data_IF_454853599953
#
_entry.id   IF_454853599953
#
_cell.length_a   1.000
_cell.length_b   1.000
_cell.length_c   1.000
_cell.angle_alpha   90.00
_cell.angle_beta   90.00
_cell.angle_gamma   90.00
#
_symmetry.space_group_name_H-M   'P 1'
#
loop_
_entity.id
_entity.type
_entity.pdbx_description
1 polymer ?
#
# COMPACT_ATOMS: atom_id res chain seq x y z
N UNK A 1 -69.15 -28.70 0.01
CA UNK A 1 -68.47 -29.96 1.00
C UNK A 1 -67.01 -29.79 0.59
N UNK A 2 -66.08 -29.17 1.39
CA UNK A 2 -64.35 -28.87 1.55
C UNK A 2 -63.78 -29.23 2.36
N UNK A 3 -63.34 -29.94 2.36
CA UNK A 3 -62.51 -30.64 3.27
C UNK A 3 -60.82 -29.57 3.52
N UNK A 4 -60.62 -28.77 4.11
CA UNK A 4 -59.24 -28.42 4.75
C UNK A 4 -58.38 -29.38 4.73
N UNK A 5 -57.32 -30.01 4.64
CA UNK A 5 -56.21 -30.33 5.07
C UNK A 5 -54.97 -29.74 5.43
N UNK A 6 -55.56 -29.63 6.90
CA UNK A 6 -53.79 -28.77 7.75
C UNK A 6 -52.62 -29.60 7.82
N UNK A 7 -51.52 -28.94 6.80
CA UNK A 7 -50.04 -29.69 7.01
C UNK A 7 -49.11 -28.57 7.83
N UNK A 8 -49.10 -29.90 9.32
CA UNK A 8 -48.15 -29.20 10.28
C UNK A 8 -46.54 -29.01 9.91
N UNK A 9 -45.96 -27.92 9.52
CA UNK A 9 -44.68 -28.03 8.92
C UNK A 9 -43.91 -27.51 10.40
N UNK A 10 -43.67 -28.74 10.70
CA UNK A 10 -42.10 -28.64 11.88
C UNK A 10 -41.09 -28.19 11.39
N UNK A 11 -40.78 -26.93 11.79
CA UNK A 11 -39.66 -26.16 11.41
C UNK A 11 -38.42 -26.68 12.08
N UNK A 12 -37.26 -27.61 12.24
CA UNK A 12 -35.76 -27.63 12.18
C UNK A 12 -34.75 -26.53 12.51
N UNK A 13 -34.86 -25.64 13.62
CA UNK A 13 -34.18 -24.84 13.59
C UNK A 13 -32.40 -25.59 13.88
N UNK A 14 -31.63 -25.39 13.17
CA UNK A 14 -30.67 -25.42 13.10
C UNK A 14 -29.84 -24.55 13.28
N UNK A 15 -29.12 -24.76 14.83
CA UNK A 15 -28.44 -23.63 15.00
C UNK A 15 -27.01 -24.05 14.20
N UNK A 16 -26.65 -23.14 13.72
CA UNK A 16 -25.27 -23.07 13.55
C UNK A 16 -24.34 -21.75 13.35
N UNK A 17 -23.69 -21.91 14.54
CA UNK A 17 -22.90 -20.90 15.58
C UNK A 17 -22.00 -20.82 14.46
N UNK A 18 -22.00 -20.24 13.41
CA UNK A 18 -20.69 -19.79 12.42
C UNK A 18 -20.30 -18.55 13.25
N UNK A 19 -19.16 -19.00 13.64
CA UNK A 19 -17.98 -17.98 14.47
C UNK A 19 -17.00 -17.44 13.22
N UNK A 20 -18.03 -16.68 12.36
CA UNK A 20 -17.46 -15.82 11.42
C UNK A 20 -16.42 -15.01 11.99
N UNK A 21 -15.17 -15.12 12.56
CA UNK A 21 -14.36 -14.29 12.93
C UNK A 21 -13.69 -13.39 11.20
N UNK A 22 -14.43 -12.61 10.12
CA UNK A 22 -14.23 -11.84 9.23
C UNK A 22 -12.97 -11.02 9.80
N UNK A 23 -11.56 -11.54 9.94
CA UNK A 23 -10.61 -10.63 9.82
C UNK A 23 -10.70 -9.67 8.48
N UNK A 24 -11.58 -8.42 8.81
CA UNK A 24 -11.52 -7.43 7.94
C UNK A 24 -9.75 -7.28 7.70
N UNK A 25 -9.67 -7.39 6.09
CA UNK A 25 -8.74 -7.28 5.56
C UNK A 25 -9.16 -5.83 5.24
N UNK A 26 -8.33 -5.41 6.25
CA UNK A 26 -8.10 -3.32 5.94
C UNK A 26 -7.20 -3.60 4.65
N UNK A 27 -8.20 -3.14 3.54
CA UNK A 27 -7.69 -3.22 2.17
C UNK A 27 -6.54 -1.40 2.41
N UNK A 28 -5.37 -1.95 2.93
CA UNK A 28 -3.85 -1.21 2.48
C UNK A 28 -3.85 -0.17 1.51
N UNK A 29 -3.99 0.77 1.40
CA UNK A 29 -3.97 1.59 0.15
C UNK A 29 -2.27 2.31 0.54
N UNK A 30 -1.98 1.21 -0.82
CA UNK A 30 -0.10 1.42 -1.30
C UNK A 30 0.16 2.79 -1.36
N UNK A 31 1.15 3.13 -0.92
CA UNK A 31 1.68 4.88 -1.04
C UNK A 31 2.87 4.85 -2.07
N UNK A 32 2.49 5.53 -2.88
CA UNK A 32 4.05 5.48 -3.92
C UNK A 32 4.22 6.36 -3.42
N UNK A 33 5.85 6.70 -2.99
CA UNK A 33 7.23 7.32 -2.75
C UNK A 33 7.50 7.80 -4.09
N UNK A 34 7.53 8.92 -4.12
CA UNK A 34 8.57 9.87 -5.13
C UNK A 34 9.87 10.82 -4.97
N UNK A 35 10.76 10.29 -5.21
CA UNK A 35 12.06 10.95 -4.74
C UNK A 35 12.69 12.07 -5.53
N UNK A 36 12.69 12.83 -5.60
CA UNK A 36 13.67 13.78 -6.52
C UNK A 36 14.26 14.69 -5.87
N UNK A 37 15.93 14.83 -6.43
CA UNK A 37 16.95 15.39 -5.36
C UNK A 37 17.09 15.84 -3.90
N UNK A 38 16.84 13.89 -3.78
CA UNK A 38 16.81 13.63 -2.22
C UNK A 38 15.54 14.05 -1.47
N UNK A 39 14.66 14.99 -1.66
CA UNK A 39 13.27 15.36 -0.97
C UNK A 39 12.31 13.78 -1.55
N UNK A 40 11.58 13.05 -0.64
CA UNK A 40 10.56 12.03 -0.94
C UNK A 40 9.43 12.75 -0.69
N UNK A 41 7.91 12.67 -1.60
CA UNK A 41 6.20 13.23 -1.46
C UNK A 41 6.18 12.16 -1.94
N UNK A 42 4.87 11.51 -1.01
CA UNK A 42 3.76 10.45 -1.16
C UNK A 42 3.19 10.54 -1.90
N UNK A 43 2.48 9.96 -2.98
CA UNK A 43 1.28 9.70 -3.80
C UNK A 43 0.52 8.44 -3.45
N UNK A 44 -0.92 8.72 -3.03
CA UNK A 44 -1.76 8.26 -2.84
C UNK A 44 -2.43 7.13 -4.50
N UNK A 45 -2.49 6.20 -4.64
CA UNK A 45 -2.76 5.49 -5.95
C UNK A 45 -4.26 5.00 -5.96
N UNK A 46 -4.64 5.18 -6.71
CA UNK A 46 -6.02 4.75 -6.89
C UNK A 46 -5.96 3.31 -7.29
N UNK A 47 -7.17 2.61 -7.22
CA UNK A 47 -7.63 1.01 -7.27
C UNK A 47 -7.88 0.85 -8.41
N UNK A 48 -7.27 0.61 -9.88
CA UNK A 48 -6.68 -0.10 -10.99
C UNK A 48 -6.04 -0.90 -11.71
N UNK A 49 -5.90 -1.41 -12.44
CA UNK A 49 -4.93 -2.37 -13.06
C UNK A 49 -3.78 -1.70 -13.22
N UNK A 50 -3.70 -0.60 -13.61
CA UNK A 50 -2.39 -0.06 -13.86
C UNK A 50 -1.29 0.24 -12.52
N UNK A 51 -2.21 0.98 -11.60
CA UNK A 51 -1.64 1.23 -10.13
C UNK A 51 -1.37 -0.12 -9.69
N UNK A 52 -1.87 -1.18 -9.87
CA UNK A 52 -1.88 -2.64 -9.09
C UNK A 52 -0.56 -3.13 -9.73
N UNK A 53 -0.64 -3.23 -11.33
CA UNK A 53 1.13 -3.64 -11.77
C UNK A 53 2.29 -2.93 -11.60
N UNK A 54 1.84 -1.44 -11.61
CA UNK A 54 2.84 -0.42 -10.77
C UNK A 54 3.44 -1.30 -9.42
N UNK A 55 3.05 -1.23 -8.74
CA UNK A 55 2.82 -1.89 -7.25
C UNK A 55 3.49 -3.14 -7.31
N UNK A 56 3.76 -4.18 -8.25
CA UNK A 56 3.79 -5.66 -7.79
C UNK A 56 5.58 -4.94 -7.96
N UNK A 57 5.55 -4.53 -9.65
CA UNK A 57 6.65 -4.01 -10.19
C UNK A 57 7.83 -3.57 -8.92
N UNK A 58 7.15 -2.24 -8.11
CA UNK A 58 8.10 -1.53 -7.08
C UNK A 58 8.16 -2.67 -5.55
N UNK A 59 7.44 -3.50 -5.72
CA UNK A 59 7.51 -4.48 -4.25
C UNK A 59 9.23 -5.11 -4.97
N UNK A 60 9.77 -5.13 -6.16
CA UNK A 60 10.65 -6.04 -6.59
C UNK A 60 11.86 -5.78 -6.30
N UNK A 61 11.74 -3.60 -7.18
CA UNK A 61 12.88 -2.68 -6.70
C UNK A 61 12.20 -1.63 -6.64
N UNK A 62 12.79 -0.70 -6.18
CA UNK A 62 12.42 0.78 -7.01
C UNK A 62 13.20 1.13 -8.02
N UNK A 63 12.50 1.71 -9.00
CA UNK A 63 12.62 2.59 -10.00
C UNK A 63 13.13 3.82 -10.37
N UNK A 64 14.43 4.27 -11.02
CA UNK A 64 14.41 5.31 -11.57
C UNK A 64 14.75 5.63 -12.69
N UNK A 65 13.85 6.88 -12.93
CA UNK A 65 13.76 7.06 -14.45
C UNK A 65 14.26 8.77 -14.24
N UNK A 66 14.54 9.19 -15.54
CA UNK A 66 14.77 10.26 -15.98
C UNK A 66 13.81 10.82 -16.77
N UNK A 67 13.19 12.05 -16.10
CA UNK A 67 11.69 12.48 -16.71
C UNK A 67 12.60 14.18 -17.51
N UNK A 68 11.18 14.71 -18.49
CA UNK A 68 11.83 16.39 -18.77
C UNK A 68 10.51 17.33 -18.56
N UNK A 69 10.78 18.34 -17.93
CA UNK A 69 9.81 19.40 -18.45
C UNK A 69 8.85 19.18 -19.68
N UNK A 70 7.70 19.29 -20.01
CA UNK A 70 6.42 19.54 -20.88
C UNK A 70 5.82 20.59 -20.58
N UNK A 71 5.72 21.87 -21.16
CA UNK A 71 4.54 22.54 -21.18
C UNK A 71 4.57 23.18 -20.11
N UNK A 72 5.15 23.41 -19.37
CA UNK A 72 5.56 24.09 -17.96
C UNK A 72 4.62 23.30 -17.14
N UNK A 73 3.65 22.65 -17.01
CA UNK A 73 2.39 22.07 -16.29
C UNK A 73 2.73 20.80 -15.77
N UNK A 74 3.84 20.00 -16.64
CA UNK A 74 4.18 18.44 -16.10
C UNK A 74 5.65 18.05 -15.94
N UNK A 75 6.12 17.02 -15.91
CA UNK A 75 7.60 16.58 -16.28
C UNK A 75 6.87 15.27 -16.33
N UNK A 76 7.58 14.14 -17.46
CA UNK A 76 7.29 12.86 -18.04
C UNK A 76 8.39 12.20 -18.86
N UNK A 77 8.31 11.34 -19.10
CA UNK A 77 9.15 10.15 -19.64
C UNK A 77 8.69 8.70 -19.72
N UNK A 78 9.62 8.20 -20.31
CA UNK A 78 9.50 6.42 -20.04
C UNK A 78 9.46 6.16 -19.25
N UNK A 79 8.71 5.01 -18.35
CA UNK A 79 8.59 4.21 -17.31
C UNK A 79 9.88 2.92 -17.38
N UNK A 80 10.15 2.77 -18.72
CA UNK A 80 11.31 1.35 -19.29
C UNK A 80 10.75 0.27 -18.79
N UNK A 81 9.04 -0.12 -19.10
CA UNK A 81 7.70 -0.73 -19.18
C UNK A 81 6.48 -0.53 -19.30
N UNK A 82 5.56 -1.41 -19.82
CA UNK A 82 4.41 -1.25 -20.33
C UNK A 82 3.40 -1.62 -18.90
N UNK A 83 2.55 -0.51 -18.92
CA UNK A 83 1.37 -0.92 -17.55
C UNK A 83 0.03 -0.98 -18.33
N UNK A 84 -1.28 -1.65 -18.11
CA UNK A 84 -2.19 -1.86 -17.96
C UNK A 84 -2.74 -0.59 -18.68
N UNK A 85 -3.64 -0.44 -19.55
CA UNK A 85 -4.14 0.77 -19.20
C UNK A 85 -5.51 1.16 -19.41
N UNK A 86 -6.69 2.02 -19.04
CA UNK A 86 -7.99 2.45 -18.78
C UNK A 86 -7.97 3.94 -18.94
N UNK A 87 -7.86 3.92 -20.00
CA UNK A 87 -7.73 5.19 -20.47
C UNK A 87 -9.00 5.93 -20.84
N UNK A 88 -8.99 7.16 -20.23
CA UNK A 88 -10.55 8.33 -20.07
C UNK A 88 -10.09 9.38 -20.35
N UNK A 89 -11.02 10.27 -21.40
CA UNK A 89 -10.51 11.29 -21.30
C UNK A 89 -10.59 12.48 -20.27
N UNK A 90 -9.83 12.94 -19.83
CA UNK A 90 -10.11 13.42 -18.19
C UNK A 90 -8.91 14.87 -17.87
N UNK A 91 -9.08 15.40 -17.18
CA UNK A 91 -8.36 16.66 -16.68
C UNK A 91 -7.42 16.44 -15.95
N UNK A 92 -5.71 16.27 -16.04
CA UNK A 92 -5.29 16.23 -14.73
C UNK A 92 -5.44 17.53 -14.35
N UNK A 93 -4.82 17.28 -12.93
CA UNK A 93 -4.43 18.69 -12.09
C UNK A 93 -3.65 18.56 -11.52
N UNK A 94 -3.07 19.59 -10.67
CA UNK A 94 -1.69 19.71 -9.83
C UNK A 94 -1.56 18.49 -8.84
N UNK A 95 -1.00 17.92 -8.84
CA UNK A 95 -0.66 16.21 -7.89
C UNK A 95 -0.79 15.06 -8.73
N UNK A 96 -1.52 15.27 -9.68
CA UNK A 96 -1.88 13.38 -10.41
C UNK A 96 -0.48 13.22 -10.96
N UNK A 97 -0.65 11.72 -10.52
CA UNK A 97 0.42 10.79 -11.57
C UNK A 97 -0.49 9.94 -12.50
N UNK A 98 -0.10 10.72 -13.45
CA UNK A 98 -0.41 9.86 -14.64
C UNK A 98 -0.05 8.75 -15.59
N UNK A 99 -0.48 7.77 -16.21
CA UNK A 99 -0.17 6.82 -17.52
C UNK A 99 -0.37 7.46 -18.74
N UNK A 100 0.65 7.76 -19.47
CA UNK A 100 0.30 8.16 -20.83
C UNK A 100 0.89 7.11 -21.69
N UNK A 101 0.09 6.77 -22.92
CA UNK A 101 0.54 5.40 -23.67
C UNK A 101 0.93 3.92 -22.99
N UNK A 102 0.26 4.12 -21.63
CA UNK A 102 0.39 2.45 -21.58
C UNK A 102 2.23 2.45 -21.13
N UNK A 103 3.16 3.50 -21.39
CA UNK A 103 4.64 3.40 -20.50
C UNK A 103 5.49 4.61 -20.66
N UNK A 104 4.38 5.76 -20.39
CA UNK A 104 5.37 6.69 -19.98
C UNK A 104 4.43 7.30 -18.68
N UNK A 105 5.26 7.74 -17.59
CA UNK A 105 4.51 8.94 -16.38
C UNK A 105 4.75 9.94 -16.63
N UNK A 106 3.17 10.70 -16.14
CA UNK A 106 3.90 12.13 -16.07
C UNK A 106 3.07 12.52 -14.58
N UNK A 107 3.77 13.37 -14.02
CA UNK A 107 3.50 13.99 -12.85
C UNK A 107 3.72 15.31 -12.87
N UNK A 108 2.24 16.08 -12.68
CA UNK A 108 1.50 17.17 -12.87
C UNK A 108 1.79 18.44 -11.62
N UNK A 109 1.94 19.22 -12.42
CA UNK A 109 2.13 20.82 -11.28
C UNK A 109 0.87 21.70 -11.61
N UNK A 110 0.69 21.60 -13.01
CA UNK A 110 -0.47 22.12 -13.51
C UNK A 110 -1.73 21.59 -13.87
N UNK A 111 -2.25 22.02 -15.27
CA UNK A 111 -3.61 20.86 -15.65
C UNK A 111 -3.22 20.55 -17.58
N UNK A 112 -3.45 19.49 -17.84
CA UNK A 112 -3.69 19.43 -19.17
C UNK A 112 -5.20 18.35 -19.15
N UNK A 113 -6.41 18.63 -20.53
CA UNK A 113 -7.10 17.50 -20.54
C UNK A 113 -6.57 16.39 -21.68
N UNK A 114 -6.36 15.62 -21.67
CA UNK A 114 -6.41 14.55 -22.77
C UNK A 114 -7.02 12.82 -21.88
N UNK A 115 -6.49 12.04 -23.26
CA UNK A 115 -7.42 10.30 -23.16
C UNK A 115 -5.99 9.79 -21.85
N UNK A 116 -5.76 9.59 -20.70
CA UNK A 116 -5.15 9.34 -19.47
C UNK A 116 -5.77 8.13 -18.29
N UNK A 117 -4.57 7.33 -18.03
CA UNK A 117 -4.78 6.17 -17.09
C UNK A 117 -4.48 6.98 -15.91
N UNK A 118 -5.31 7.53 -14.74
CA UNK A 118 -4.68 7.95 -13.74
C UNK A 118 -4.26 6.23 -12.66
N UNK A 119 -2.95 6.93 -12.24
CA UNK A 119 -1.81 6.48 -11.23
C UNK A 119 -2.51 6.79 -9.70
N UNK A 120 -2.63 8.20 -9.84
CA UNK A 120 -2.46 8.39 -8.28
C UNK A 120 -2.76 10.09 -8.09
N UNK A 121 -2.26 10.36 -7.10
CA UNK A 121 -2.29 11.78 -6.34
C UNK A 121 -1.36 12.39 -5.45
N UNK A 122 -0.44 12.89 -5.29
CA UNK A 122 0.49 13.68 -4.57
C UNK A 122 -0.23 14.47 -3.47
N UNK A 123 0.06 14.00 -2.62
CA UNK A 123 -0.73 14.29 -0.92
C UNK A 123 0.03 15.69 -0.63
N UNK A 124 -1.03 16.47 -0.39
CA UNK A 124 -0.48 17.53 0.62
C UNK A 124 0.24 19.05 0.13
N UNK A 125 0.15 18.77 -1.10
CA UNK A 125 1.16 19.92 -2.08
C UNK A 125 0.62 21.28 -2.71
N UNK A 126 0.58 22.40 -2.68
CA UNK A 126 0.11 23.10 -3.41
C UNK A 126 1.21 23.65 -4.75
N UNK A 127 0.42 23.66 -6.34
CA UNK A 127 1.07 24.01 -7.47
C UNK A 127 1.92 24.92 -7.09
N UNK A 128 2.47 25.46 -6.16
CA UNK A 128 3.84 26.04 -6.18
C UNK A 128 5.03 25.00 -5.74
N UNK A 129 4.63 24.69 -4.82
CA UNK A 129 5.14 23.37 -4.12
C UNK A 129 5.96 22.57 -4.98
N UNK A 130 4.40 22.00 -5.68
CA UNK A 130 4.43 20.75 -6.48
C UNK A 130 5.96 21.28 -8.21
N UNK A 131 5.37 22.84 -8.34
CA UNK A 131 6.65 23.20 -9.87
C UNK A 131 8.25 23.26 -9.34
N UNK A 132 7.99 23.31 -7.63
CA UNK A 132 9.38 23.51 -7.32
C UNK A 132 10.04 21.75 -6.81
N UNK A 133 9.38 21.07 -6.72
CA UNK A 133 9.31 19.73 -6.08
C UNK A 133 9.88 19.20 -7.53
N UNK A 134 9.11 19.19 -8.47
CA UNK A 134 9.20 18.77 -9.76
C UNK A 134 10.14 19.16 -10.29
N UNK A 135 10.96 20.20 -10.25
CA UNK A 135 11.81 21.09 -11.01
C UNK A 135 11.35 21.15 -12.58
N UNK A 136 10.34 21.90 -12.53
CA UNK A 136 9.91 22.42 -13.52
C UNK A 136 10.81 23.63 -14.54
N UNK A 137 11.02 23.19 -15.76
CA UNK A 137 12.00 23.72 -16.40
C UNK A 137 13.32 23.45 -16.75
N UNK A 138 13.73 21.92 -16.04
CA UNK A 138 15.08 21.38 -16.04
C UNK A 138 14.36 20.29 -16.91
N UNK A 139 15.59 19.55 -17.51
CA UNK A 139 15.25 18.24 -18.57
C UNK A 139 16.32 17.74 -17.33
N UNK A 140 16.17 16.27 -17.73
CA UNK A 140 16.98 14.53 -17.32
C UNK A 140 16.79 14.81 -16.01
N UNK A 141 15.27 15.19 -15.05
CA UNK A 141 15.19 15.05 -13.58
C UNK A 141 15.27 13.73 -13.54
N UNK A 142 16.16 13.46 -12.32
CA UNK A 142 16.20 12.23 -11.77
C UNK A 142 14.82 11.67 -11.10
N UNK A 143 14.18 10.85 -11.26
CA UNK A 143 12.82 10.48 -10.41
C UNK A 143 12.88 9.26 -9.88
N UNK A 144 13.14 8.37 -8.48
CA UNK A 144 13.27 7.57 -8.39
C UNK A 144 11.38 6.92 -6.98
N UNK A 145 10.63 5.88 -8.04
CA UNK A 145 9.53 5.89 -7.45
C UNK A 145 10.07 4.50 -6.94
N UNK A 146 9.58 4.21 -5.82
CA UNK A 146 9.41 3.14 -4.90
C UNK A 146 7.87 3.04 -4.27
N UNK A 147 7.90 2.12 -2.88
CA UNK A 147 7.13 1.61 -1.80
C UNK A 147 6.77 2.75 -0.66
N UNK A 148 6.35 2.67 -0.08
CA UNK A 148 6.64 3.09 1.44
C UNK A 148 6.75 1.27 2.29
N UNK A 149 8.00 1.84 2.41
CA UNK A 149 8.69 0.79 3.39
C UNK A 149 8.22 0.32 5.09
N UNK A 150 6.26 -0.23 4.57
CA UNK A 150 6.04 -0.96 5.64
C UNK A 150 6.94 -2.01 6.39
N UNK A 151 7.97 -1.44 7.00
CA UNK A 151 8.40 -2.35 8.59
C UNK A 151 7.54 -2.80 9.09
N UNK A 152 6.50 -3.77 8.90
CA UNK A 152 5.51 -4.28 9.86
C UNK A 152 6.46 -4.87 10.51
N UNK A 153 6.68 -4.25 12.14
CA UNK A 153 6.95 -4.73 13.17
C UNK A 153 5.51 -5.79 12.70
N UNK A 154 5.63 -6.55 12.11
CA UNK A 154 4.32 -7.66 12.75
C UNK A 154 4.16 -7.24 14.14
N UNK A 155 3.00 -7.08 15.04
CA UNK A 155 2.56 -7.30 15.92
C UNK A 155 2.41 -8.34 15.87
N UNK A 156 3.16 -9.20 16.37
CA UNK A 156 2.35 -10.87 16.70
C UNK A 156 1.95 -10.23 18.27
N UNK A 157 1.19 -9.44 18.41
CA UNK A 157 -0.10 -9.38 19.27
C UNK A 157 -1.34 -10.01 19.18
N UNK A 158 -1.32 -11.43 19.48
CA UNK A 158 -2.37 -12.34 19.27
C UNK A 158 -2.05 -13.77 19.29
N UNK A 159 -0.68 -14.70 18.87
CA UNK A 159 -0.67 -16.05 19.11
C UNK A 159 -1.43 -16.45 21.10
N UNK A 160 -2.33 -16.18 21.06
CA UNK A 160 -2.98 -16.91 22.29
C UNK A 160 -1.68 -17.34 23.07
N UNK A 161 -1.37 -16.85 24.12
CA UNK A 161 -0.93 -17.00 24.79
C UNK A 161 -0.95 -18.46 25.78
N UNK A 162 0.14 -19.78 24.80
CA UNK A 162 0.41 -20.57 25.06
C UNK A 162 0.91 -20.49 26.41
N UNK A 163 0.97 -20.84 27.14
CA UNK A 163 1.63 -21.23 28.44
C UNK A 163 2.93 -21.80 28.03
N UNK A 164 3.90 -21.15 27.91
CA UNK A 164 4.72 -21.45 27.31
C UNK A 164 6.22 -21.99 28.87
N UNK A 165 5.83 -23.27 29.17
CA UNK A 165 6.51 -23.48 30.58
C UNK A 165 8.06 -23.40 30.68
N UNK A 166 8.44 -22.82 29.51
CA UNK A 166 9.81 -22.99 29.34
C UNK A 166 10.14 -21.14 29.91
N UNK A 167 11.10 -20.88 30.39
CA UNK A 167 11.66 -19.47 30.42
C UNK A 167 13.26 -19.83 29.36
N UNK A 168 13.56 -18.32 28.94
CA UNK A 168 14.64 -18.25 28.03
C UNK A 168 15.46 -17.54 29.08
N UNK A 169 16.54 -17.17 28.55
CA UNK A 169 18.11 -16.51 28.91
C UNK A 169 17.77 -15.42 28.05
N UNK A 170 18.91 -14.13 28.00
CA UNK A 170 18.61 -13.29 27.25
C UNK A 170 19.58 -13.96 26.10
N UNK A 171 20.64 -14.35 26.40
CA UNK A 171 20.93 -15.39 24.85
C UNK A 171 20.06 -15.75 23.66
N UNK A 172 18.49 -16.06 24.17
CA UNK A 172 17.36 -16.71 23.63
C UNK A 172 17.78 -18.37 23.63
N UNK A 173 18.57 -18.70 24.63
CA UNK A 173 18.55 -20.27 25.30
C UNK A 173 17.56 -21.12 25.93
N UNK A 174 17.17 -21.95 26.25
CA UNK A 174 16.03 -22.20 27.41
C UNK A 174 17.08 -22.39 28.64
N UNK A 175 16.74 -21.66 29.61
CA UNK A 175 17.06 -21.29 30.40
C UNK A 175 17.06 -22.88 31.87
N UNK A 176 17.60 -23.57 31.86
CA UNK A 176 18.32 -24.80 32.85
C UNK A 176 17.38 -24.69 34.68
N UNK A 177 17.03 -25.43 35.25
CA UNK A 177 16.60 -25.35 36.20
C UNK A 177 17.81 -25.35 37.41
N UNK A 178 17.66 -24.17 38.17
CA UNK A 178 18.81 -23.90 39.23
C UNK A 178 19.34 -22.53 38.63
N UNK A 179 19.09 -21.99 36.96
CA UNK A 179 20.02 -20.51 36.52
C UNK A 179 18.94 -19.45 37.30
N UNK A 180 20.45 -18.93 37.74
CA UNK A 180 20.18 -17.26 38.28
C UNK A 180 20.71 -16.35 37.41
N UNK A 181 19.26 -15.47 37.25
CA UNK A 181 19.69 -14.32 36.07
C UNK A 181 18.44 -13.91 35.83
N UNK A 182 18.29 -13.22 35.12
CA UNK A 182 17.78 -12.75 33.89
C UNK A 182 16.65 -13.18 33.04
N UNK A 183 15.64 -13.73 32.94
CA UNK A 183 15.00 -14.36 31.97
C UNK A 183 13.44 -13.93 31.30
N UNK A 184 13.75 -14.62 30.48
CA UNK A 184 11.97 -14.18 29.74
C UNK A 184 11.06 -15.25 30.00
N UNK A 185 9.94 -14.94 30.19
CA UNK A 185 9.06 -15.60 30.54
C UNK A 185 7.68 -15.46 30.04
N UNK A 186 6.70 -15.91 29.44
CA UNK A 186 5.20 -15.57 28.61
C UNK A 186 5.98 -14.37 27.93
N UNK A 187 7.11 -13.70 27.56
CA UNK A 187 7.09 -12.01 27.03
C UNK A 187 7.25 -11.04 28.34
N UNK A 188 7.77 -11.55 29.27
CA UNK A 188 7.92 -10.57 30.41
C UNK A 188 9.30 -11.04 31.26
N UNK A 189 9.71 -9.97 31.54
CA UNK A 189 11.46 -10.02 31.90
C UNK A 189 11.35 -10.63 33.88
N UNK A 190 11.91 -11.38 34.01
CA UNK A 190 11.63 -12.11 35.20
C UNK A 190 13.29 -12.51 35.92
N UNK A 191 13.21 -11.48 37.28
CA UNK A 191 15.10 -12.47 38.17
C UNK A 191 14.36 -13.54 38.57
N UNK A 192 15.51 -14.49 38.55
CA UNK A 192 15.29 -16.12 38.82
C UNK A 192 16.58 -16.77 40.06
#
# INVERSE_FOLDING_TARGET
>A
MTRTLLMLATLMLCDCSSDNNEVMAQTRQEKLQITIGGETKQATLVDNAASQELVARLQQSPVTLSLDTNGNFEIWGPLGFSLPTSNQQITAQPGDVILYSGSNICLFCGSNSWSYTRLGHIDGMTEAELRTFLHIGESGISVTLSLESTTEINNIANSKSSNNKYSYTLQGTIAQAGYKGLVIQNGKKIIK
#
